data_IF_743568111615
#
_entry.id   IF_743568111615
#
_cell.length_a   1.000
_cell.length_b   1.000
_cell.length_c   1.000
_cell.angle_alpha   90.00
_cell.angle_beta   90.00
_cell.angle_gamma   90.00
#
_symmetry.space_group_name_H-M   'P 1'
#
loop_
_entity.id
_entity.type
_entity.pdbx_description
1 polymer ?
#
# COMPACT_ATOMS: atom_id res chain seq x y z
N UNK A 1 41.02 2.29 3.78
CA UNK A 1 40.46 1.90 2.75
C UNK A 1 38.63 2.48 2.71
N UNK A 2 38.72 3.74 2.66
CA UNK A 2 37.23 4.05 2.83
C UNK A 2 35.75 2.98 1.87
N UNK A 3 34.98 2.20 2.40
CA UNK A 3 33.75 1.14 1.67
C UNK A 3 33.34 2.45 1.15
N UNK A 4 33.07 2.58 -0.27
CA UNK A 4 32.52 3.44 -1.06
C UNK A 4 31.07 2.64 -1.19
N UNK A 5 30.06 2.75 -0.03
CA UNK A 5 29.02 2.66 0.27
C UNK A 5 27.88 2.87 -1.19
N UNK A 6 27.52 2.41 -1.91
CA UNK A 6 27.00 2.56 -3.46
C UNK A 6 26.07 3.58 -3.06
N UNK A 7 26.10 5.06 -3.39
CA UNK A 7 24.91 5.96 -3.36
C UNK A 7 23.94 5.22 -3.17
N UNK A 8 22.25 4.70 -2.55
CA UNK A 8 21.56 4.40 -2.81
C UNK A 8 20.59 5.39 -3.88
N UNK A 9 19.99 4.80 -4.61
CA UNK A 9 19.33 5.89 -5.95
C UNK A 9 18.09 6.52 -5.41
N UNK A 10 17.91 7.86 -5.90
CA UNK A 10 16.57 8.00 -4.50
C UNK A 10 15.58 7.47 -5.11
N UNK A 11 14.83 7.77 -4.06
CA UNK A 11 13.39 6.22 -4.05
C UNK A 11 12.37 7.69 -5.51
N UNK A 12 11.93 6.98 -6.52
CA UNK A 12 11.17 7.56 -7.40
C UNK A 12 9.62 7.29 -6.87
N UNK A 13 8.90 8.53 -6.76
CA UNK A 13 8.07 8.60 -6.32
C UNK A 13 7.06 8.51 -7.88
N UNK A 14 6.48 7.45 -7.84
CA UNK A 14 5.15 6.69 -8.61
C UNK A 14 3.91 7.51 -7.99
N UNK A 15 3.38 7.40 -9.27
CA UNK A 15 1.51 7.94 -9.24
C UNK A 15 0.55 6.84 -9.37
N UNK A 16 -0.59 6.60 -8.77
CA UNK A 16 -1.18 5.90 -9.23
C UNK A 16 -1.82 5.15 -10.42
N UNK A 17 -2.15 6.37 -11.29
CA UNK A 17 -2.46 5.89 -13.08
C UNK A 17 -0.86 4.82 -13.63
N UNK A 18 0.09 5.25 -13.12
CA UNK A 18 1.69 4.75 -13.55
C UNK A 18 1.51 2.79 -12.96
N UNK A 19 0.91 2.72 -12.18
CA UNK A 19 0.73 1.37 -11.52
C UNK A 19 0.61 0.06 -12.97
N UNK A 20 1.24 -0.80 -13.15
CA UNK A 20 0.76 -2.46 -14.07
C UNK A 20 0.64 -3.38 -13.25
N UNK A 21 -0.13 -4.38 -14.04
CA UNK A 21 0.41 -5.63 -13.38
C UNK A 21 1.23 -6.22 -13.27
N UNK A 22 1.44 -7.15 -11.91
CA UNK A 22 2.17 -7.84 -11.82
C UNK A 22 4.08 -6.64 -11.28
N UNK A 23 3.59 -5.72 -11.18
CA UNK A 23 5.18 -4.73 -11.15
C UNK A 23 5.32 -4.61 -9.37
N UNK A 24 6.65 -4.51 -9.46
CA UNK A 24 6.99 -3.90 -7.92
C UNK A 24 7.93 -3.29 -7.70
N UNK A 25 8.41 -3.12 -6.31
CA UNK A 25 8.98 -1.71 -5.91
C UNK A 25 9.01 -0.59 -6.26
N UNK A 26 7.53 -0.29 -5.95
CA UNK A 26 6.70 1.02 -5.82
C UNK A 26 7.05 2.21 -4.74
N UNK A 27 6.98 3.20 -4.92
CA UNK A 27 6.79 4.10 -3.58
C UNK A 27 5.93 5.00 -4.29
N UNK A 28 4.71 5.59 -3.27
CA UNK A 28 3.84 5.92 -3.57
C UNK A 28 3.54 6.93 -2.10
N UNK A 29 2.63 7.70 -2.83
CA UNK A 29 2.20 9.12 -1.36
C UNK A 29 0.76 8.95 -1.92
N UNK A 30 0.10 8.02 -0.87
CA UNK A 30 -1.40 7.97 -1.19
C UNK A 30 -1.95 8.49 0.46
N UNK A 31 -3.61 9.35 0.13
CA UNK A 31 -4.50 8.98 0.96
C UNK A 31 -5.27 7.87 1.39
N UNK A 32 -5.72 7.77 2.36
CA UNK A 32 -6.52 6.35 3.17
C UNK A 32 -8.17 7.53 2.67
N UNK A 33 -9.14 6.54 1.92
CA UNK A 33 -9.94 6.94 1.44
C UNK A 33 -11.11 6.49 2.50
N UNK A 34 -10.99 5.39 2.57
CA UNK A 34 -11.59 4.30 4.01
C UNK A 34 -10.84 2.91 4.39
N UNK A 35 -11.14 2.26 4.90
CA UNK A 35 -10.57 0.96 5.64
C UNK A 35 -11.79 0.13 6.24
N UNK A 36 -11.36 -1.19 5.42
CA UNK A 36 -12.35 -2.26 5.78
C UNK A 36 -11.46 -3.45 6.54
N UNK A 37 -11.96 -4.03 7.76
CA UNK A 37 -11.35 -5.01 7.79
C UNK A 37 -11.63 -6.17 7.59
N UNK A 38 -11.16 -7.06 6.47
CA UNK A 38 -11.81 -8.07 6.03
C UNK A 38 -11.83 -9.79 6.84
N UNK A 39 -10.62 -9.76 7.37
CA UNK A 39 -10.28 -11.26 7.78
C UNK A 39 -9.73 -10.82 9.57
N UNK A 40 -9.93 -11.36 10.69
CA UNK A 40 -9.59 -10.78 12.04
C UNK A 40 -9.90 -12.38 12.24
N UNK A 41 -8.65 -13.03 12.27
CA UNK A 41 -9.08 -14.50 12.93
C UNK A 41 -7.59 -14.65 14.04
N UNK A 42 -8.76 -14.91 15.39
CA UNK A 42 -7.85 -14.74 16.46
C UNK A 42 -7.68 -16.87 16.56
N UNK A 43 -7.13 -17.61 16.90
CA UNK A 43 -6.81 -18.42 16.70
C UNK A 43 -7.53 -18.85 18.18
N UNK A 44 -8.14 -20.03 18.43
CA UNK A 44 -8.19 -20.27 19.93
C UNK A 44 -7.64 -20.70 20.80
N UNK A 45 -6.31 -21.66 19.74
CA UNK A 45 -5.48 -22.85 20.21
C UNK A 45 -4.03 -22.03 20.52
N UNK A 46 -3.99 -21.69 22.00
CA UNK A 46 -2.82 -21.70 22.80
C UNK A 46 -1.73 -20.96 22.89
N UNK A 47 -1.00 -21.05 21.29
CA UNK A 47 0.62 -20.69 20.77
C UNK A 47 0.39 -19.36 20.23
N UNK A 48 1.21 -18.64 21.03
CA UNK A 48 1.06 -16.90 20.41
C UNK A 48 1.57 -17.27 18.68
N UNK A 49 0.82 -17.27 18.36
CA UNK A 49 0.94 -17.37 16.95
C UNK A 49 -0.08 -16.20 16.39
N UNK A 50 0.65 -14.79 15.99
CA UNK A 50 0.49 -13.15 15.76
C UNK A 50 -0.98 -13.85 14.77
N UNK A 51 -1.99 -12.77 15.63
CA UNK A 51 -3.04 -12.48 15.51
C UNK A 51 -3.33 -12.10 13.88
N UNK A 52 -3.65 -12.64 12.96
CA UNK A 52 -3.60 -12.11 11.38
C UNK A 52 -4.65 -11.15 11.33
N UNK A 53 -4.71 -10.16 11.23
CA UNK A 53 -5.27 -8.96 10.85
C UNK A 53 -4.89 -8.50 9.33
N UNK A 54 -6.22 -8.85 8.58
CA UNK A 54 -6.47 -7.81 6.80
C UNK A 54 -7.38 -6.87 6.95
N UNK A 55 -6.52 -5.93 6.10
CA UNK A 55 -7.95 -4.59 5.98
C UNK A 55 -7.82 -4.73 4.15
N UNK A 56 -8.65 -3.92 3.66
CA UNK A 56 -8.56 -4.27 2.30
C UNK A 56 -9.31 -2.08 2.37
N UNK A 57 -8.18 -1.13 1.98
CA UNK A 57 -8.32 -0.07 2.02
C UNK A 57 -8.30 0.13 0.81
N UNK A 58 -9.42 1.36 0.49
CA UNK A 58 -9.41 2.08 -0.27
C UNK A 58 -8.03 3.43 -0.36
N UNK A 59 -7.29 3.41 -1.16
CA UNK A 59 -6.11 4.73 -1.38
C UNK A 59 -5.83 5.05 -2.55
N UNK A 60 -5.67 6.05 -2.25
CA UNK A 60 -5.43 7.09 -3.61
C UNK A 60 -4.64 8.13 -3.93
N UNK A 61 -4.41 8.96 -4.60
CA UNK A 61 -3.50 10.68 -5.17
C UNK A 61 -4.59 11.24 -5.79
N UNK A 62 -4.12 12.32 -6.51
CA UNK A 62 -4.83 12.89 -7.38
C UNK A 62 -4.92 12.26 -8.92
N UNK A 63 -4.09 11.48 -9.38
CA UNK A 63 -4.34 10.29 -10.56
C UNK A 63 -5.51 9.59 -10.79
N UNK A 64 -5.46 9.08 -9.52
CA UNK A 64 -6.74 7.79 -9.47
C UNK A 64 -6.45 6.82 -7.39
N UNK A 65 -7.39 5.74 -7.71
CA UNK A 65 -7.50 5.21 -6.41
C UNK A 65 -7.18 3.58 -6.67
N UNK A 66 -6.95 2.81 -5.78
CA UNK A 66 -6.28 1.31 -5.82
C UNK A 66 -6.47 0.81 -4.36
N UNK A 67 -7.12 -0.55 -4.51
CA UNK A 67 -7.16 -0.93 -3.42
C UNK A 67 -6.16 -1.33 -2.76
N UNK A 68 -5.19 -0.82 -1.41
CA UNK A 68 -4.33 -1.62 -0.63
C UNK A 68 -4.56 -2.68 0.33
N UNK A 69 -3.76 -3.46 0.39
CA UNK A 69 -4.13 -4.62 1.32
C UNK A 69 -2.93 -4.46 2.14
N UNK A 70 -4.11 -4.02 3.43
CA UNK A 70 -2.72 -3.77 4.87
C UNK A 70 -2.99 -5.11 5.58
N UNK A 71 -2.13 -5.37 6.01
CA UNK A 71 -1.98 -7.24 7.40
C UNK A 71 -1.35 -6.10 8.44
N UNK A 72 -1.58 -7.25 9.58
CA UNK A 72 -1.14 -7.04 10.68
C UNK A 72 -1.37 -5.14 11.93
N UNK A 73 0.14 -4.91 12.03
CA UNK A 73 -0.04 -3.51 12.31
C UNK A 73 -0.35 -2.92 11.43
N UNK A 74 0.02 -2.74 10.16
CA UNK A 74 -0.54 -1.86 9.20
C UNK A 74 -1.94 -1.59 9.19
N UNK A 75 -2.87 -2.56 9.38
CA UNK A 75 -3.88 -1.87 9.87
C UNK A 75 -4.53 -0.65 10.65
N UNK A 76 -3.53 -0.92 11.48
CA UNK A 76 -3.83 0.39 12.94
C UNK A 76 -2.99 2.29 11.88
N UNK A 77 -2.35 1.61 10.51
CA UNK A 77 -1.72 2.87 10.22
C UNK A 77 -2.59 3.28 9.37
N UNK A 78 -4.15 2.39 8.44
CA UNK A 78 -4.68 3.00 7.80
C UNK A 78 -5.69 3.75 8.10
N UNK A 79 -5.54 4.53 8.52
CA UNK A 79 -7.11 5.19 8.91
C UNK A 79 -7.70 6.32 8.09
N UNK A 80 -8.89 6.07 8.07
CA UNK A 80 -9.51 7.20 6.88
C UNK A 80 -9.07 8.49 7.28
N UNK A 81 -8.76 9.52 5.84
CA UNK A 81 -8.43 11.18 5.86
C UNK A 81 -7.07 10.62 5.79
N UNK A 82 -5.91 9.67 6.00
CA UNK A 82 -4.51 9.79 6.64
C UNK A 82 -3.92 10.11 5.34
N UNK A 83 -2.66 10.19 5.06
CA UNK A 83 -1.94 10.37 4.10
C UNK A 83 -0.64 9.48 4.62
N UNK A 84 -0.15 8.59 3.97
CA UNK A 84 0.40 7.53 4.09
C UNK A 84 1.58 7.72 2.86
N UNK A 85 2.91 6.80 3.24
CA UNK A 85 4.26 6.83 2.23
C UNK A 85 4.02 5.06 1.89
N UNK A 86 3.93 4.19 0.65
CA UNK A 86 3.92 3.35 0.77
C UNK A 86 5.11 2.91 -0.13
N UNK A 87 6.08 2.63 0.53
CA UNK A 87 7.50 1.87 0.04
C UNK A 87 7.89 0.43 -0.30
N UNK A 88 8.66 0.69 -1.21
CA UNK A 88 8.89 -0.50 -1.85
C UNK A 88 7.53 -1.78 -2.16
N UNK A 89 6.34 -1.53 -2.39
CA UNK A 89 5.12 -1.78 -3.05
C UNK A 89 5.04 -2.78 -3.76
N UNK A 90 4.30 -3.83 -3.90
CA UNK A 90 3.85 -4.65 -5.27
C UNK A 90 2.25 -4.70 -5.64
N UNK A 91 2.19 -4.53 -6.76
CA UNK A 91 0.73 -4.55 -7.70
C UNK A 91 0.80 -6.45 -7.46
N UNK A 92 -0.29 -6.83 -6.60
CA UNK A 92 -0.62 -8.33 -6.77
C UNK A 92 -2.24 -8.32 -7.67
N UNK A 93 -1.89 -9.46 -8.56
CA UNK A 93 -3.32 -9.65 -9.16
C UNK A 93 -4.60 -10.44 -8.75
N UNK A 94 -5.87 -10.21 -7.94
CA UNK A 94 -6.80 -10.97 -7.69
C UNK A 94 -7.88 -10.62 -8.44
N UNK A 95 -8.73 -11.97 -8.91
CA UNK A 95 -9.22 -11.64 -9.88
C UNK A 95 -9.87 -11.13 -10.87
N UNK A 96 -8.72 -10.88 -11.20
CA UNK A 96 -8.69 -9.63 -12.27
C UNK A 96 -9.04 -8.28 -11.89
N UNK A 97 -8.16 -8.14 -10.76
CA UNK A 97 -7.85 -6.30 -10.16
C UNK A 97 -6.99 -6.48 -9.75
N UNK A 98 -6.22 -5.24 -10.11
CA UNK A 98 -5.02 -4.77 -9.55
C UNK A 98 -5.21 -4.32 -7.67
N UNK A 99 -4.19 -5.00 -6.89
CA UNK A 99 -4.16 -4.65 -5.43
C UNK A 99 -2.98 -4.30 -4.75
N UNK A 100 -3.09 -3.21 -4.06
CA UNK A 100 -1.60 -2.78 -3.82
C UNK A 100 -0.98 -3.53 -2.46
N UNK A 101 0.05 -4.07 -2.35
CA UNK A 101 0.24 -4.60 -1.00
C UNK A 101 1.86 -4.14 -0.83
N UNK A 102 1.93 -4.15 0.41
CA UNK A 102 4.13 -3.85 1.03
C UNK A 102 4.35 -5.44 0.77
N UNK A 103 5.74 -5.22 0.08
CA UNK A 103 6.68 -6.75 0.70
C UNK A 103 7.32 -7.20 1.76
N UNK A 104 8.14 -7.78 1.68
CA UNK A 104 8.53 -8.07 2.88
C UNK A 104 9.69 -7.39 3.49
N UNK A 105 9.92 -6.56 2.32
CA UNK A 105 11.26 -4.92 3.13
C UNK A 105 10.56 -3.58 2.99
N UNK A 106 9.37 -3.85 2.71
CA UNK A 106 8.59 -2.45 1.85
C UNK A 106 8.37 -2.08 3.69
N UNK A 107 7.80 -0.99 3.45
CA UNK A 107 7.21 0.01 5.06
C UNK A 107 5.89 0.81 4.32
N UNK A 108 5.51 0.96 5.17
CA UNK A 108 3.93 2.00 5.18
C UNK A 108 4.59 2.74 6.65
N UNK A 109 4.77 4.60 6.35
CA UNK A 109 4.71 5.75 6.60
C UNK A 109 3.90 6.78 6.80
N UNK A 110 2.74 6.66 7.87
CA UNK A 110 2.40 7.78 7.94
C UNK A 110 3.45 9.40 7.46
N UNK A 111 2.94 10.04 6.91
CA UNK A 111 3.00 11.29 6.28
C UNK A 111 2.24 12.42 6.46
N UNK A 112 2.77 13.92 6.98
CA UNK A 112 1.53 15.03 6.90
C UNK A 112 0.88 14.67 5.81
N UNK A 113 -0.32 15.49 6.49
CA UNK A 113 -1.59 15.70 5.43
C UNK A 113 -1.51 15.83 3.83
N UNK A 114 -1.51 15.80 2.36
CA UNK A 114 -1.21 16.28 1.28
C UNK A 114 -2.37 16.78 1.04
N UNK A 115 -1.95 18.01 0.43
CA UNK A 115 -2.88 19.19 -0.33
C UNK A 115 -3.52 18.33 -1.30
N UNK A 116 -3.45 16.97 -1.85
CA UNK A 116 -4.19 16.65 -3.09
C UNK A 116 -5.34 16.00 -2.67
N UNK A 117 -6.36 16.23 -3.38
CA UNK A 117 -7.84 15.67 -3.68
C UNK A 117 -7.40 14.26 -4.18
N UNK A 118 -8.22 13.36 -3.96
CA UNK A 118 -8.13 11.74 -4.36
C UNK A 118 -9.11 11.61 -5.80
N UNK A 119 -8.87 11.46 -6.27
CA UNK A 119 -9.57 10.89 -7.76
C UNK A 119 -10.29 9.54 -7.40
N UNK A 120 -11.62 9.82 -7.37
CA UNK A 120 -12.61 8.68 -7.34
C UNK A 120 -11.98 7.44 -9.11
N UNK A 121 -11.17 7.68 -9.57
CA UNK A 121 -11.25 6.64 -10.52
C UNK A 121 -10.11 5.17 -10.27
N UNK A 122 -11.14 4.20 -10.11
CA UNK A 122 -10.38 2.88 -9.37
C UNK A 122 -9.34 2.26 -10.55
N UNK A 123 -8.21 2.22 -10.37
CA UNK A 123 -7.09 1.25 -11.54
C UNK A 123 -7.55 0.06 -11.65
N UNK A 124 -7.99 -0.63 -12.71
CA UNK A 124 -8.44 -1.89 -12.94
C UNK A 124 -7.61 -2.60 -13.80
N UNK A 125 -6.76 -3.97 -13.97
CA UNK A 125 -6.14 -4.43 -15.24
C UNK A 125 -7.11 -4.60 -16.43
N UNK A 126 -6.69 -3.88 -17.91
CA UNK A 126 -6.74 -3.90 -18.90
C UNK A 126 -7.50 -2.20 -19.66
N UNK A 127 -7.64 -1.40 -18.76
CA UNK A 127 -8.08 0.14 -19.28
C UNK A 127 -6.42 0.83 -19.94
N UNK A 128 -6.84 0.37 -21.15
CA UNK A 128 -5.92 1.18 -22.26
C UNK A 128 -6.55 1.68 -22.91
#
# INVERSE_FOLDING_TARGET
>A
MEETKPAKRKPVFKKVDQLKPDTKGHTLVVKVVSSKIVLQKARPDGIQVRQMRIAECLVGDETGTIIFTARNDQVDLMTTGTTVILRNAKIDMFKGSMRLAVDKWGRVEVTEPASFAVKKRQLVAGRI
#
